data_IF_269797055036
#
_entry.id   IF_269797055036
#
_cell.length_a   1.000
_cell.length_b   1.000
_cell.length_c   1.000
_cell.angle_alpha   90.00
_cell.angle_beta   90.00
_cell.angle_gamma   90.00
#
_symmetry.space_group_name_H-M   'P 1'
#
loop_
_entity.id
_entity.type
_entity.pdbx_description
1 polymer ?
#
# COMPACT_ATOMS: atom_id res chain seq x y z
N UNK A 1 9.29 -44.26 -7.48
CA UNK A 1 10.15 -44.63 -6.55
C UNK A 1 9.93 -44.75 -5.17
N UNK A 2 9.36 -43.22 -4.38
CA UNK A 2 9.23 -42.28 -3.67
C UNK A 2 8.31 -43.50 -2.41
N UNK A 3 6.95 -43.57 -3.39
CA UNK A 3 6.23 -44.73 -2.61
C UNK A 3 6.61 -45.60 -1.92
N UNK A 4 7.22 -46.72 -2.55
CA UNK A 4 7.76 -48.38 -2.48
C UNK A 4 8.74 -48.61 -2.29
N UNK A 5 10.21 -47.35 -2.08
CA UNK A 5 11.46 -47.76 -1.09
C UNK A 5 11.26 -47.30 0.29
N UNK A 6 12.13 -47.66 1.27
CA UNK A 6 12.21 -47.05 2.59
C UNK A 6 12.31 -45.59 2.63
N UNK A 7 11.20 -44.97 3.22
CA UNK A 7 10.87 -43.23 3.51
C UNK A 7 12.27 -42.89 4.10
N UNK A 8 13.22 -43.35 5.09
CA UNK A 8 14.43 -42.76 5.02
C UNK A 8 15.54 -42.58 4.17
N UNK A 9 15.59 -43.35 3.32
CA UNK A 9 16.52 -43.72 2.75
C UNK A 9 16.11 -43.19 1.62
N UNK A 10 14.76 -42.47 0.87
CA UNK A 10 14.57 -41.67 0.28
C UNK A 10 14.78 -40.06 0.73
N UNK A 11 14.36 -39.78 1.52
CA UNK A 11 15.05 -38.65 2.49
C UNK A 11 16.44 -38.61 2.30
N UNK A 12 17.13 -39.41 2.87
CA UNK A 12 18.58 -38.88 2.29
C UNK A 12 18.70 -38.56 1.12
N UNK A 13 18.66 -39.68 -0.09
CA UNK A 13 18.80 -39.15 -1.19
C UNK A 13 17.93 -37.58 -1.91
N UNK A 14 16.82 -37.77 -0.99
CA UNK A 14 16.44 -35.86 -1.44
C UNK A 14 17.27 -34.82 -0.65
N UNK A 15 17.73 -34.97 0.28
CA UNK A 15 18.93 -34.16 0.74
C UNK A 15 19.92 -33.85 -0.50
N UNK A 16 20.46 -35.13 -0.67
CA UNK A 16 21.58 -34.90 -1.64
C UNK A 16 20.99 -34.11 -3.01
N UNK A 17 20.08 -34.71 -3.43
CA UNK A 17 19.29 -33.83 -4.78
C UNK A 17 19.01 -32.56 -4.10
N UNK A 18 18.71 -31.95 -3.06
CA UNK A 18 18.41 -30.81 -2.95
C UNK A 18 19.86 -29.74 -2.83
N UNK A 19 20.51 -30.32 -1.80
CA UNK A 19 21.73 -30.19 -2.31
C UNK A 19 22.49 -29.89 -3.36
N UNK A 20 22.69 -30.42 -4.11
CA UNK A 20 23.02 -30.46 -5.76
C UNK A 20 22.16 -29.25 -6.84
N UNK A 21 20.85 -28.96 -6.55
CA UNK A 21 19.92 -27.84 -7.13
C UNK A 21 20.49 -26.83 -6.58
N UNK A 22 20.52 -26.68 -4.72
CA UNK A 22 20.98 -25.51 -4.44
C UNK A 22 22.65 -25.18 -5.08
N UNK A 23 23.91 -26.36 -4.92
CA UNK A 23 24.84 -25.50 -5.73
C UNK A 23 24.82 -24.94 -7.01
N UNK A 24 24.11 -25.63 -7.96
CA UNK A 24 23.59 -24.66 -9.47
C UNK A 24 22.69 -23.43 -8.95
N UNK A 25 22.21 -23.26 -8.20
CA UNK A 25 21.94 -21.46 -8.17
C UNK A 25 22.70 -20.92 -8.00
N UNK A 26 24.16 -20.84 -7.15
CA UNK A 26 24.82 -20.46 -6.85
C UNK A 26 25.90 -20.23 -8.22
N UNK A 27 26.09 -21.17 -8.88
CA UNK A 27 26.95 -20.89 -10.06
C UNK A 27 26.56 -20.24 -11.49
N UNK A 28 25.28 -18.76 -11.06
CA UNK A 28 24.93 -17.73 -12.56
C UNK A 28 24.24 -18.46 -12.94
N UNK A 29 23.68 -19.55 -13.18
CA UNK A 29 22.87 -20.30 -14.11
C UNK A 29 22.23 -19.60 -15.07
N UNK A 30 21.73 -19.71 -16.68
CA UNK A 30 21.08 -18.79 -17.50
C UNK A 30 19.30 -19.45 -16.94
N UNK A 31 18.46 -18.43 -17.92
CA UNK A 31 17.20 -18.60 -17.52
C UNK A 31 16.62 -19.81 -18.04
N UNK A 32 17.04 -20.75 -18.98
CA UNK A 32 16.38 -21.90 -19.29
C UNK A 32 17.08 -23.23 -18.00
N UNK A 33 18.27 -22.95 -17.76
CA UNK A 33 18.30 -23.90 -16.66
C UNK A 33 17.71 -23.46 -15.19
N UNK A 34 17.53 -22.10 -14.89
CA UNK A 34 16.93 -21.55 -13.78
C UNK A 34 15.65 -22.45 -13.62
N UNK A 35 14.48 -22.26 -14.61
CA UNK A 35 13.65 -22.92 -15.07
C UNK A 35 13.54 -24.21 -14.90
N UNK A 36 14.82 -25.26 -15.38
CA UNK A 36 14.76 -26.34 -15.13
C UNK A 36 14.96 -26.83 -13.27
N UNK A 37 16.27 -26.00 -12.84
CA UNK A 37 15.81 -25.99 -11.86
C UNK A 37 14.65 -25.79 -10.72
N UNK A 38 13.51 -24.88 -10.82
CA UNK A 38 12.58 -24.29 -10.08
C UNK A 38 11.69 -25.91 -10.58
N UNK A 39 11.65 -26.39 -11.25
CA UNK A 39 11.06 -28.03 -11.41
C UNK A 39 11.51 -28.78 -10.93
N UNK A 40 12.84 -28.99 -10.86
CA UNK A 40 13.64 -29.68 -10.18
C UNK A 40 13.19 -29.97 -8.72
N UNK A 41 13.80 -28.52 -7.94
CA UNK A 41 12.79 -28.51 -6.50
C UNK A 41 10.92 -28.48 -6.16
N UNK A 42 10.16 -28.25 -7.57
CA UNK A 42 9.04 -28.77 -6.84
C UNK A 42 9.13 -30.36 -6.91
N UNK A 43 9.44 -31.04 -7.68
CA UNK A 43 9.66 -32.32 -8.01
C UNK A 43 9.91 -33.24 -6.22
N UNK A 44 11.24 -32.44 -5.79
CA UNK A 44 12.00 -32.48 -4.69
C UNK A 44 11.22 -32.34 -3.84
N UNK A 45 10.51 -31.18 -3.39
CA UNK A 45 9.44 -30.92 -3.17
C UNK A 45 8.17 -31.87 -2.80
N UNK A 46 8.04 -32.17 -3.80
CA UNK A 46 6.48 -33.33 -4.11
C UNK A 46 7.02 -34.60 -3.67
N UNK A 47 8.14 -35.32 -3.85
CA UNK A 47 8.84 -36.15 -3.45
C UNK A 47 9.03 -36.55 -1.64
N UNK A 48 9.17 -35.14 -0.66
CA UNK A 48 9.47 -34.96 0.16
C UNK A 48 7.60 -35.18 0.69
N UNK A 49 6.71 -34.67 0.32
CA UNK A 49 5.68 -34.43 0.59
C UNK A 49 4.77 -35.68 0.36
N UNK A 50 5.32 -36.74 -0.14
CA UNK A 50 4.70 -38.22 -0.15
C UNK A 50 5.62 -39.36 0.75
N UNK A 51 7.03 -39.01 1.07
CA UNK A 51 8.03 -39.16 2.24
C UNK A 51 7.87 -39.49 3.45
N UNK A 52 7.92 -37.94 4.02
CA UNK A 52 7.40 -37.75 5.35
C UNK A 52 6.39 -38.79 5.84
N UNK A 53 5.07 -38.87 5.81
CA UNK A 53 3.94 -39.24 6.35
C UNK A 53 4.23 -40.65 7.01
N UNK A 54 5.25 -41.00 5.62
CA UNK A 54 5.91 -42.59 6.37
C UNK A 54 7.37 -42.40 7.28
N UNK A 55 7.39 -41.62 7.58
CA UNK A 55 8.53 -41.87 8.75
C UNK A 55 8.06 -42.15 9.77
N UNK A 56 8.97 -42.87 10.87
CA UNK A 56 8.46 -43.52 12.16
C UNK A 56 9.40 -42.51 13.40
N UNK A 57 8.67 -41.77 14.12
CA UNK A 57 9.32 -41.28 14.89
C UNK A 57 10.18 -42.39 15.85
N UNK A 58 11.32 -42.41 15.87
CA UNK A 58 11.97 -43.74 16.98
C UNK A 58 12.52 -43.26 18.32
N UNK A 59 13.74 -41.71 17.83
CA UNK A 59 14.78 -41.46 19.09
C UNK A 59 14.32 -39.70 18.98
N UNK A 60 13.95 -39.03 17.72
CA UNK A 60 13.49 -37.89 17.50
C UNK A 60 12.19 -37.66 17.49
N UNK A 61 11.93 -36.17 17.98
CA UNK A 61 10.56 -35.52 17.89
C UNK A 61 9.85 -35.14 16.34
N UNK A 62 9.03 -35.15 16.61
CA UNK A 62 8.54 -34.56 15.28
C UNK A 62 8.81 -33.27 14.53
N UNK A 63 9.22 -32.45 15.23
CA UNK A 63 9.88 -31.55 14.98
C UNK A 63 11.72 -31.41 14.81
N UNK A 64 12.33 -32.34 15.95
CA UNK A 64 13.74 -32.47 15.35
C UNK A 64 13.53 -33.16 13.94
N UNK A 65 12.83 -34.47 13.54
CA UNK A 65 13.03 -34.73 12.33
C UNK A 65 12.62 -33.80 11.07
N UNK A 66 11.61 -33.29 11.28
CA UNK A 66 11.39 -31.56 10.15
C UNK A 66 12.37 -31.18 9.96
N UNK A 67 12.92 -30.76 10.79
CA UNK A 67 13.42 -28.84 11.18
C UNK A 67 14.75 -28.92 10.21
N UNK A 68 15.68 -29.90 9.67
CA UNK A 68 17.16 -29.95 8.83
C UNK A 68 16.72 -30.04 7.47
N UNK A 69 15.06 -30.85 7.49
CA UNK A 69 14.78 -30.61 6.03
C UNK A 69 14.14 -29.70 5.85
N UNK A 70 13.27 -28.59 6.49
CA UNK A 70 12.75 -27.63 6.22
C UNK A 70 13.90 -26.25 6.21
N UNK A 71 14.55 -26.32 6.52
CA UNK A 71 15.61 -25.81 6.89
C UNK A 71 16.81 -25.42 5.25
N UNK A 72 16.56 -26.82 5.06
CA UNK A 72 17.30 -26.73 3.65
C UNK A 72 16.52 -26.40 2.38
N UNK A 73 15.00 -26.93 2.53
CA UNK A 73 13.95 -26.51 1.79
C UNK A 73 14.06 -24.89 1.49
N UNK A 74 13.69 -24.18 2.85
CA UNK A 74 13.48 -22.78 2.97
C UNK A 74 14.81 -21.80 2.39
N UNK A 75 16.15 -22.27 2.59
CA UNK A 75 17.22 -21.82 2.11
C UNK A 75 16.95 -22.07 0.30
N UNK A 76 16.66 -23.03 -0.57
CA UNK A 76 17.15 -23.45 -1.88
C UNK A 76 15.75 -22.45 -2.30
N UNK A 77 14.46 -22.42 -1.43
CA UNK A 77 13.69 -21.79 -1.91
C UNK A 77 14.04 -20.43 -1.88
N UNK A 78 14.81 -20.04 -1.02
CA UNK A 78 15.08 -17.92 -1.09
C UNK A 78 16.35 -18.22 -2.16
N UNK A 79 16.75 -18.65 -2.59
CA UNK A 79 17.60 -19.21 -4.03
C UNK A 79 17.12 -19.23 -4.94
N UNK A 80 16.07 -19.96 -5.21
CA UNK A 80 15.08 -20.16 -5.98
C UNK A 80 14.32 -18.37 -6.04
N UNK A 81 13.79 -18.13 -5.59
CA UNK A 81 12.81 -16.68 -5.73
C UNK A 81 13.69 -15.73 -6.34
N UNK A 82 14.77 -15.55 -5.73
CA UNK A 82 15.72 -14.47 -6.78
C UNK A 82 15.87 -14.10 -8.13
N UNK A 83 15.83 -15.86 -8.64
CA UNK A 83 16.33 -16.43 -10.09
C UNK A 83 14.47 -16.49 -10.95
N UNK A 84 13.71 -17.08 -10.19
CA UNK A 84 12.79 -17.96 -10.75
C UNK A 84 11.52 -17.06 -11.59
N UNK A 85 10.76 -17.15 -12.52
CA UNK A 85 10.09 -16.65 -13.00
C UNK A 85 8.45 -16.82 -12.49
N UNK A 86 7.66 -16.02 -12.55
CA UNK A 86 6.56 -15.88 -11.91
C UNK A 86 5.33 -17.00 -11.81
N UNK A 87 5.67 -18.12 -13.05
CA UNK A 87 4.36 -19.13 -12.85
C UNK A 87 5.44 -20.11 -12.13
N UNK A 88 6.77 -20.28 -12.04
CA UNK A 88 7.82 -21.25 -11.32
C UNK A 88 7.63 -21.22 -9.79
N UNK A 89 7.79 -19.52 -9.56
CA UNK A 89 7.13 -19.37 -8.13
C UNK A 89 6.13 -19.51 -7.51
N UNK A 90 5.05 -19.74 -8.36
CA UNK A 90 3.79 -19.83 -8.01
C UNK A 90 3.44 -21.63 -7.65
N UNK A 91 4.20 -22.59 -8.42
CA UNK A 91 4.35 -23.60 -8.65
C UNK A 91 5.32 -24.24 -7.31
N UNK A 92 6.20 -23.68 -6.67
CA UNK A 92 7.28 -24.01 -5.94
C UNK A 92 6.36 -23.42 -4.50
N UNK A 93 5.52 -22.50 -4.38
CA UNK A 93 5.01 -22.27 -3.14
C UNK A 93 3.60 -22.77 -3.26
N UNK A 94 2.97 -23.10 -4.75
CA UNK A 94 1.79 -24.38 -4.17
C UNK A 94 2.29 -25.98 -3.59
N UNK A 95 3.52 -26.40 -4.26
CA UNK A 95 4.50 -27.53 -3.66
C UNK A 95 4.66 -27.61 -1.75
N UNK A 96 5.07 -26.54 -1.71
CA UNK A 96 5.42 -26.42 -0.28
C UNK A 96 4.22 -26.06 0.25
N UNK A 97 3.12 -25.42 -0.16
CA UNK A 97 1.68 -25.50 0.67
C UNK A 97 1.04 -27.14 0.67
N UNK A 98 1.06 -28.44 -0.03
CA UNK A 98 1.05 -29.37 -0.04
C UNK A 98 2.14 -29.82 1.02
N UNK A 99 3.25 -29.61 0.58
CA UNK A 99 4.09 -30.24 1.92
C UNK A 99 3.28 -30.10 3.35
N UNK A 100 3.34 -28.59 3.31
CA UNK A 100 2.60 -28.14 4.76
C UNK A 100 1.37 -29.01 5.25
N UNK A 101 0.54 -28.71 4.28
CA UNK A 101 -0.89 -29.96 4.72
C UNK A 101 -0.68 -31.37 4.54
N UNK A 102 0.34 -31.72 4.48
CA UNK A 102 0.41 -33.38 4.25
C UNK A 102 1.48 -33.47 5.53
N UNK A 103 2.07 -32.98 5.76
CA UNK A 103 2.99 -32.11 7.48
C UNK A 103 1.85 -32.13 8.34
N UNK A 104 0.97 -31.55 8.64
CA UNK A 104 0.10 -31.40 9.21
C UNK A 104 -0.61 -32.48 9.55
N UNK A 105 -1.39 -33.25 8.31
CA UNK A 105 -2.07 -34.66 9.37
C UNK A 105 -1.29 -35.58 9.27
N UNK A 106 0.25 -35.45 9.17
CA UNK A 106 1.19 -36.76 9.86
C UNK A 106 1.46 -36.69 11.02
N UNK A 107 1.07 -34.67 11.56
CA UNK A 107 1.57 -34.88 12.97
C UNK A 107 0.26 -34.88 13.42
N UNK A 108 -0.61 -34.52 13.15
CA UNK A 108 -1.92 -35.50 14.14
C UNK A 108 -2.21 -36.91 13.77
N UNK A 109 -1.71 -37.58 13.04
CA UNK A 109 -1.76 -38.76 12.74
C UNK A 109 -0.74 -39.66 13.80
N UNK A 110 0.02 -39.14 14.57
CA UNK A 110 1.14 -39.28 15.45
C UNK A 110 0.45 -39.47 17.08
N UNK A 111 0.81 -40.86 17.87
CA UNK A 111 0.65 -40.64 19.00
C UNK A 111 1.85 -39.93 19.76
N UNK A 112 1.70 -38.61 20.05
CA UNK A 112 2.60 -37.71 19.99
C UNK A 112 2.13 -36.21 21.58
N UNK A 113 2.62 -36.25 22.09
CA UNK A 113 1.88 -34.72 23.24
C UNK A 113 1.90 -33.96 22.16
N UNK A 114 0.34 -33.16 22.68
CA UNK A 114 0.07 -31.55 22.12
C UNK A 114 1.31 -30.85 21.75
N UNK A 115 1.66 -30.66 23.00
CA UNK A 115 3.35 -29.59 22.72
C UNK A 115 4.46 -29.97 21.93
N UNK A 116 4.99 -31.36 22.02
CA UNK A 116 5.47 -31.87 21.05
C UNK A 116 4.65 -31.61 19.38
N UNK A 117 3.69 -31.97 19.18
CA UNK A 117 2.87 -31.21 18.04
C UNK A 117 2.47 -30.37 17.93
N UNK A 118 2.48 -29.09 18.26
CA UNK A 118 2.60 -27.92 18.19
C UNK A 118 3.72 -27.10 17.90
N UNK A 119 4.62 -27.79 18.45
CA UNK A 119 5.89 -27.00 18.43
C UNK A 119 6.45 -27.49 16.90
N UNK A 120 6.01 -29.09 16.12
CA UNK A 120 6.34 -29.38 14.98
C UNK A 120 5.82 -28.35 13.89
N UNK A 121 4.24 -28.48 14.20
CA UNK A 121 2.97 -27.21 13.52
C UNK A 121 3.93 -26.25 13.23
N UNK A 122 4.64 -25.41 14.12
CA UNK A 122 4.82 -24.10 14.22
C UNK A 122 6.05 -23.93 13.63
N UNK A 123 7.22 -24.94 13.52
CA UNK A 123 8.38 -25.33 12.29
C UNK A 123 7.83 -25.35 10.73
N UNK A 124 7.20 -25.86 10.96
CA UNK A 124 6.46 -26.14 9.07
C UNK A 124 5.52 -24.43 9.17
N UNK A 125 4.79 -24.13 9.91
CA UNK A 125 4.13 -22.81 9.76
C UNK A 125 5.12 -21.88 9.65
N UNK A 126 6.63 -21.38 9.99
CA UNK A 126 7.11 -20.45 9.75
C UNK A 126 7.83 -21.32 8.41
N UNK A 127 8.17 -22.14 8.17
CA UNK A 127 8.36 -22.53 6.40
C UNK A 127 7.89 -22.17 5.68
N UNK A 128 6.75 -22.20 6.11
CA UNK A 128 5.98 -21.91 4.76
C UNK A 128 5.53 -20.32 4.88
N UNK A 129 5.63 -19.40 5.86
CA UNK A 129 5.83 -17.94 6.02
C UNK A 129 7.12 -17.74 5.13
N UNK A 130 7.98 -17.86 5.30
CA UNK A 130 9.25 -17.57 4.59
C UNK A 130 9.16 -18.17 3.06
N UNK A 131 8.88 -19.17 3.13
CA UNK A 131 8.34 -19.55 1.60
C UNK A 131 7.26 -18.18 0.87
N UNK A 132 6.71 -18.22 1.55
CA UNK A 132 5.56 -17.45 1.06
C UNK A 132 6.15 -15.58 0.81
N UNK A 133 6.92 -15.57 1.96
CA UNK A 133 7.94 -14.24 1.57
C UNK A 133 8.42 -14.08 0.73
N UNK A 134 9.05 -15.24 0.63
CA UNK A 134 10.24 -15.16 -0.29
C UNK A 134 9.75 -15.14 -1.85
N UNK A 135 8.69 -15.93 -2.00
CA UNK A 135 7.95 -15.82 -3.30
C UNK A 135 7.07 -14.61 -4.15
N UNK A 136 6.97 -13.78 -2.71
CA UNK A 136 6.44 -12.76 -2.98
C UNK A 136 6.01 -11.67 -4.39
N UNK A 137 7.03 -11.90 -4.96
CA UNK A 137 7.65 -11.41 -6.54
C UNK A 137 6.75 -11.51 -7.08
N UNK A 138 6.64 -13.29 -6.95
CA UNK A 138 5.54 -13.74 -8.28
C UNK A 138 4.46 -14.23 -7.52
N UNK A 139 3.72 -13.82 -6.61
CA UNK A 139 2.07 -14.02 -6.28
C UNK A 139 1.45 -12.47 -7.07
N UNK A 140 2.05 -11.61 -7.56
CA UNK A 140 1.25 -10.82 -8.73
C UNK A 140 -0.43 -10.91 -8.45
N UNK A 141 -0.90 -11.00 -7.75
CA UNK A 141 -2.52 -11.15 -7.04
C UNK A 141 -3.58 -10.11 -7.44
N UNK A 142 -2.94 -8.78 -7.69
CA UNK A 142 -3.59 -7.59 -7.52
C UNK A 142 -4.43 -7.36 -6.25
N UNK A 143 -4.18 -7.91 -5.73
CA UNK A 143 -5.27 -7.97 -4.38
C UNK A 143 -5.50 -6.79 -3.56
N UNK A 144 -4.85 -5.34 -3.69
CA UNK A 144 -5.32 -3.80 -3.66
C UNK A 144 -5.82 -2.76 -4.38
N UNK A 145 -5.95 -3.26 -5.58
CA UNK A 145 -6.61 -3.07 -6.71
C UNK A 145 -7.97 -3.62 -6.67
N UNK A 146 -8.15 -5.24 -6.53
CA UNK A 146 -9.34 -5.75 -6.61
C UNK A 146 -9.79 -5.22 -5.34
N UNK A 147 -9.48 -4.96 -4.20
CA UNK A 147 -9.97 -4.33 -2.62
C UNK A 147 -10.99 -3.21 -2.96
N UNK A 148 -10.01 -2.42 -3.67
CA UNK A 148 -10.38 -1.11 -3.90
C UNK A 148 -11.58 -1.13 -4.99
N UNK A 149 -11.57 -1.73 -5.88
CA UNK A 149 -12.46 -1.98 -6.71
C UNK A 149 -13.95 -2.35 -6.23
N UNK A 150 -13.90 -3.70 -5.23
CA UNK A 150 -14.68 -4.11 -4.44
C UNK A 150 -15.92 -2.57 -3.72
N UNK A 151 -14.56 -1.86 -3.04
CA UNK A 151 -15.05 -1.21 -2.21
C UNK A 151 -15.50 0.58 -2.71
N UNK A 152 -15.08 0.57 -3.85
CA UNK A 152 -14.88 1.71 -4.51
C UNK A 152 -15.92 1.35 -6.13
N UNK A 153 -16.46 1.14 -6.42
CA UNK A 153 -17.02 0.07 -7.80
C UNK A 153 -17.28 1.30 -8.50
N UNK A 154 -17.26 2.16 -8.18
CA UNK A 154 -17.67 4.12 -9.19
C UNK A 154 -16.21 4.34 -9.51
N UNK A 155 -15.15 4.26 -8.74
CA UNK A 155 -13.59 4.68 -9.28
C UNK A 155 -13.12 3.51 -9.79
N UNK A 156 -13.74 2.25 -9.97
CA UNK A 156 -12.71 1.08 -10.01
C UNK A 156 -12.21 1.49 -11.85
N UNK A 157 -13.42 2.04 -12.60
CA UNK A 157 -13.30 2.57 -13.92
C UNK A 157 -11.65 3.36 -14.27
N UNK A 158 -11.30 3.70 -13.27
CA UNK A 158 -10.24 4.41 -12.78
C UNK A 158 -8.99 3.93 -12.72
N UNK A 159 -9.10 2.65 -12.05
CA UNK A 159 -7.69 1.89 -11.55
C UNK A 159 -7.09 0.76 -12.92
N UNK A 160 -7.34 0.89 -14.08
CA UNK A 160 -7.22 0.34 -15.43
C UNK A 160 -7.26 -1.34 -15.02
N UNK A 161 -7.29 -2.36 -16.10
CA UNK A 161 -7.81 -3.70 -16.13
C UNK A 161 -6.90 -4.30 -14.96
N UNK A 162 -7.25 -5.56 -14.65
CA UNK A 162 -6.09 -6.33 -13.32
C UNK A 162 -5.19 -7.03 -14.18
N UNK A 163 -4.70 -7.36 -13.77
CA UNK A 163 -2.49 -7.59 -14.59
C UNK A 163 -2.66 -9.08 -14.86
N UNK A 164 -2.79 -9.51 -16.36
CA UNK A 164 -3.15 -11.11 -16.68
C UNK A 164 -2.62 -12.05 -15.42
N UNK A 165 -3.02 -12.81 -15.41
CA UNK A 165 -2.40 -14.33 -14.70
C UNK A 165 -3.17 -13.52 -13.09
N UNK A 166 -3.79 -12.95 -12.37
CA UNK A 166 -3.78 -12.44 -10.81
C UNK A 166 -4.43 -14.00 -10.66
N UNK A 167 -5.39 -14.39 -10.64
CA UNK A 167 -6.01 -15.27 -10.32
C UNK A 167 -5.13 -16.61 -9.97
N UNK A 168 -4.28 -17.07 -10.36
CA UNK A 168 -3.57 -18.43 -10.13
C UNK A 168 -2.52 -18.02 -9.06
N UNK A 169 -1.91 -16.75 -9.03
CA UNK A 169 -1.59 -15.74 -7.84
C UNK A 169 -2.51 -16.01 -6.44
N UNK A 170 -3.54 -15.56 -7.11
CA UNK A 170 -4.17 -15.40 -5.65
C UNK A 170 -5.00 -16.90 -5.55
N UNK A 171 -4.66 -17.93 -6.02
CA UNK A 171 -5.22 -19.09 -5.80
C UNK A 171 -3.81 -19.76 -5.20
N UNK A 172 -2.51 -19.63 -5.64
CA UNK A 172 -1.23 -20.21 -4.66
C UNK A 172 -1.07 -19.39 -3.34
N UNK A 173 -1.35 -17.97 -3.28
CA UNK A 173 -1.51 -17.87 -1.70
C UNK A 173 -2.44 -17.90 -0.75
N UNK A 174 -3.80 -18.78 -1.55
CA UNK A 174 -4.71 -19.29 -0.71
C UNK A 174 -4.96 -20.78 -0.37
N UNK A 175 -3.92 -21.60 -1.39
CA UNK A 175 -3.80 -22.60 -1.08
C UNK A 175 -2.83 -22.83 0.38
N UNK A 176 -1.99 -21.56 0.10
CA UNK A 176 -1.11 -21.66 1.88
C UNK A 176 -1.69 -21.46 2.80
N UNK A 177 -2.64 -20.79 2.59
CA UNK A 177 -3.45 -19.72 3.69
C UNK A 177 -4.19 -20.63 4.30
N UNK A 178 -4.71 -22.01 3.55
CA UNK A 178 -5.41 -23.13 4.08
C UNK A 178 -5.06 -23.93 4.91
N UNK A 179 -3.29 -24.53 4.39
CA UNK A 179 -1.88 -25.05 4.95
C UNK A 179 -2.05 -24.49 6.42
N UNK A 180 -1.63 -23.31 6.12
CA UNK A 180 -1.16 -22.36 7.20
C UNK A 180 -2.19 -22.28 8.48
N UNK A 181 -3.45 -22.26 8.25
CA UNK A 181 -4.62 -22.77 9.05
C UNK A 181 -4.64 -23.99 9.74
N UNK A 182 -4.99 -24.80 9.06
CA UNK A 182 -3.94 -26.14 9.29
C UNK A 182 -3.44 -26.59 9.91
N UNK A 183 -2.02 -25.85 10.62
CA UNK A 183 -1.01 -26.06 11.23
C UNK A 183 -0.87 -25.23 12.42
N UNK A 184 -1.62 -23.97 12.45
CA UNK A 184 -1.69 -22.77 13.66
C UNK A 184 -2.98 -22.95 14.09
N UNK A 185 -3.86 -24.26 13.80
CA UNK A 185 -5.19 -23.86 14.77
C UNK A 185 -5.53 -23.04 15.45
N UNK A 186 -6.42 -22.84 16.49
CA UNK A 186 -6.29 -21.79 17.22
C UNK A 186 -5.83 -20.87 18.08
N UNK A 187 -4.08 -21.11 17.95
CA UNK A 187 -3.15 -20.66 18.34
C UNK A 187 -2.58 -19.42 17.54
N UNK A 188 -2.70 -17.88 17.80
CA UNK A 188 -1.98 -16.72 16.87
C UNK A 188 -0.76 -17.12 17.58
N UNK A 189 0.29 -17.16 16.18
CA UNK A 189 1.61 -16.82 16.13
C UNK A 189 1.71 -15.46 17.02
N UNK A 190 3.02 -15.20 17.56
CA UNK A 190 2.94 -14.16 18.60
C UNK A 190 3.65 -12.64 17.81
N UNK A 191 4.62 -13.22 16.53
CA UNK A 191 5.19 -12.64 15.88
C UNK A 191 4.80 -12.43 13.94
N UNK A 192 3.99 -11.03 13.90
CA UNK A 192 3.89 -10.85 12.37
C UNK A 192 5.20 -10.79 11.31
N UNK A 193 5.08 -11.84 10.74
CA UNK A 193 6.09 -11.45 9.90
C UNK A 193 5.91 -11.31 8.14
N UNK A 194 6.37 -11.19 7.55
CA UNK A 194 6.00 -10.49 5.94
C UNK A 194 5.11 -11.83 5.21
N UNK A 195 5.24 -12.93 5.57
CA UNK A 195 4.60 -14.32 5.23
C UNK A 195 3.26 -14.24 5.73
N UNK A 196 3.30 -14.14 7.03
CA UNK A 196 1.85 -14.20 8.01
C UNK A 196 1.29 -12.72 7.39
N UNK A 197 1.36 -11.73 7.06
CA UNK A 197 1.12 -10.36 6.55
C UNK A 197 -0.04 -10.69 4.69
N UNK A 198 1.18 -11.27 3.98
CA UNK A 198 0.40 -12.32 2.91
C UNK A 198 -0.25 -12.90 3.52
N UNK A 199 -0.47 -13.67 3.62
CA UNK A 199 -1.56 -14.96 4.13
C UNK A 199 -2.42 -14.48 4.97
N UNK A 200 -2.48 -13.51 5.60
CA UNK A 200 -3.68 -12.88 6.78
C UNK A 200 -4.44 -11.89 5.56
N UNK A 201 -4.08 -11.43 4.76
CA UNK A 201 -4.87 -10.21 3.58
C UNK A 201 -5.47 -10.74 2.78
N UNK A 202 -5.04 -12.50 2.39
CA UNK A 202 -5.57 -13.01 1.54
C UNK A 202 -6.98 -13.80 1.79
N UNK A 203 -6.73 -14.08 3.62
CA UNK A 203 -7.92 -14.62 3.65
C UNK A 203 -8.85 -13.95 3.77
N UNK A 204 -10.54 -14.66 3.78
CA UNK A 204 -11.78 -14.11 4.18
C UNK A 204 -12.48 -13.18 5.20
N UNK A 205 -11.92 -13.09 6.27
CA UNK A 205 -12.10 -12.62 7.61
C UNK A 205 -11.88 -11.18 7.23
N UNK A 206 -12.87 -10.26 8.02
CA UNK A 206 -12.83 -9.01 7.91
C UNK A 206 -11.76 -8.20 9.19
N UNK A 207 -10.37 -7.61 8.09
CA UNK A 207 -9.51 -7.57 9.33
C UNK A 207 -9.93 -6.44 10.66
N UNK A 208 -9.36 -6.41 11.64
CA UNK A 208 -9.96 -5.37 12.51
C UNK A 208 -8.56 -4.65 12.70
N UNK A 209 -8.75 -3.53 13.92
CA UNK A 209 -7.54 -2.32 14.14
C UNK A 209 -6.53 -3.59 15.04
N UNK A 210 -6.84 -4.66 15.22
CA UNK A 210 -6.05 -5.41 16.49
C UNK A 210 -5.04 -5.83 15.53
N UNK A 211 -5.58 -6.60 14.09
CA UNK A 211 -4.89 -7.49 13.35
C UNK A 211 -4.02 -6.42 12.14
N UNK A 212 -4.50 -4.86 12.30
CA UNK A 212 -3.57 -4.04 11.90
C UNK A 212 -2.22 -3.66 12.88
N UNK A 213 -2.77 -3.26 14.13
CA UNK A 213 -1.76 -3.05 15.27
C UNK A 213 -0.79 -4.75 15.56
N UNK A 214 -0.74 -5.96 15.25
CA UNK A 214 -0.18 -6.81 15.00
C UNK A 214 0.89 -6.96 14.41
N UNK A 215 0.07 -6.51 12.97
CA UNK A 215 1.46 -7.01 11.53
C UNK A 215 2.00 -5.38 11.25
N UNK A 216 2.02 -4.51 12.32
CA UNK A 216 2.54 -3.30 12.26
C UNK A 216 4.31 -3.45 11.61
N UNK A 217 4.66 -4.11 12.66
CA UNK A 217 5.88 -3.98 11.69
C UNK A 217 6.60 -4.85 10.49
N UNK A 218 5.74 -5.89 9.95
CA UNK A 218 5.54 -6.56 8.57
C UNK A 218 5.31 -5.06 7.60
N UNK A 219 4.42 -4.45 7.97
CA UNK A 219 3.72 -3.66 6.77
C UNK A 219 4.39 -2.66 7.41
N UNK A 220 5.33 -1.79 7.91
CA UNK A 220 6.25 -1.20 8.00
C UNK A 220 7.45 -1.45 6.72
N UNK A 221 7.60 -2.60 7.09
CA UNK A 221 8.97 -3.26 6.36
C UNK A 221 8.56 -3.66 4.78
N UNK A 222 7.64 -3.91 4.73
CA UNK A 222 6.92 -4.13 3.45
C UNK A 222 6.64 -2.77 2.77
N UNK A 223 5.86 -1.51 3.31
CA UNK A 223 6.25 -0.49 2.30
C UNK A 223 7.36 0.16 1.94
N UNK A 224 8.70 0.08 3.28
CA UNK A 224 10.06 0.79 2.77
C UNK A 224 10.35 -0.25 1.70
N UNK A 225 10.48 -1.25 1.72
CA UNK A 225 10.78 -2.26 1.09
C UNK A 225 10.51 -2.73 -0.57
N UNK A 226 9.32 -2.38 -0.48
CA UNK A 226 8.32 -2.68 -1.53
C UNK A 226 8.10 -4.30 -2.19
N UNK A 227 8.53 -4.78 -0.69
CA UNK A 227 8.08 -6.25 -0.68
C UNK A 227 6.63 -6.11 0.11
N UNK A 228 5.60 -7.24 -0.67
CA UNK A 228 4.36 -7.21 -0.33
C UNK A 228 3.41 -5.69 -0.12
N UNK A 229 3.76 -5.22 -1.11
CA UNK A 229 3.44 -3.91 -1.07
C UNK A 229 1.73 -3.67 -1.30
N UNK A 230 1.52 -4.96 -2.08
CA UNK A 230 0.07 -5.10 -2.96
C UNK A 230 -1.03 -5.54 -1.43
N UNK A 231 -0.47 -6.76 -0.73
CA UNK A 231 -0.93 -6.94 0.39
C UNK A 231 -0.93 -6.11 1.66
N UNK A 232 -0.30 -5.22 1.77
CA UNK A 232 0.03 -4.49 2.14
C UNK A 232 -1.29 -3.40 1.99
N UNK A 233 -1.12 -2.73 1.18
CA UNK A 233 -2.28 -1.64 1.19
C UNK A 233 -3.45 -2.13 0.74
N UNK A 234 -3.96 -3.64 0.37
CA UNK A 234 -5.12 -3.88 0.51
C UNK A 234 -6.04 -4.19 2.14
N UNK A 235 -4.56 -4.55 2.75
CA UNK A 235 -4.76 -4.61 4.53
C UNK A 235 -5.03 -3.38 4.82
N UNK A 236 -4.86 -2.40 4.56
CA UNK A 236 -4.83 -0.89 4.79
C UNK A 236 -6.19 -0.59 4.11
N UNK A 237 -6.71 -1.21 3.27
CA UNK A 237 -8.04 -0.16 2.51
C UNK A 237 -9.10 -1.43 3.12
N UNK A 238 -9.29 -2.53 3.60
CA UNK A 238 -9.89 -2.85 4.48
C UNK A 238 -10.10 -2.53 5.59
N UNK A 239 -9.08 -2.39 6.60
CA UNK A 239 -9.35 -1.78 7.85
C UNK A 239 -9.69 -0.55 7.78
N UNK A 240 -9.37 0.24 7.18
CA UNK A 240 -9.63 2.01 7.08
C UNK A 240 -10.98 2.56 6.32
N UNK A 241 -11.52 1.49 5.58
CA UNK A 241 -12.70 1.54 4.93
C UNK A 241 -14.09 1.37 6.27
N UNK A 242 -13.48 1.08 7.49
CA UNK A 242 -14.59 0.75 8.33
C UNK A 242 -15.13 2.07 8.42
N UNK A 243 -16.58 2.29 8.86
CA UNK A 243 -16.99 3.45 9.11
C UNK A 243 -16.21 4.41 10.48
N UNK A 244 -16.35 3.43 11.82
CA UNK A 244 -15.83 3.65 13.06
C UNK A 244 -14.28 3.42 13.44
N UNK A 245 -13.27 2.77 12.58
CA UNK A 245 -12.27 2.28 12.71
C UNK A 245 -11.49 3.79 13.11
N UNK A 246 -10.89 3.84 14.70
CA UNK A 246 -9.93 4.73 15.34
C UNK A 246 -8.54 3.74 15.66
N UNK A 247 -7.78 4.92 15.09
CA UNK A 247 -6.27 4.34 14.95
C UNK A 247 -5.50 5.15 16.30
N UNK A 248 -4.25 4.21 17.00
CA UNK A 248 -3.53 4.88 17.73
C UNK A 248 -2.36 5.54 17.39
N UNK A 249 -2.21 6.83 18.08
CA UNK A 249 -1.23 7.46 17.67
C UNK A 249 0.22 6.72 17.17
N UNK A 250 0.49 5.70 17.00
CA UNK A 250 1.84 4.86 17.14
C UNK A 250 1.74 3.73 15.50
N UNK A 251 0.30 3.80 15.00
CA UNK A 251 -0.37 3.28 13.91
C UNK A 251 0.33 4.42 12.93
N UNK A 252 -0.28 5.33 13.61
CA UNK A 252 -1.23 6.81 12.66
C UNK A 252 0.45 7.36 11.98
N UNK A 253 1.29 8.09 12.75
CA UNK A 253 2.41 8.49 12.48
C UNK A 253 3.25 7.94 11.18
N UNK A 254 3.70 6.58 11.80
CA UNK A 254 4.96 5.71 10.93
C UNK A 254 3.73 5.98 9.43
N UNK A 255 2.56 5.86 9.24
CA UNK A 255 1.85 5.57 8.23
C UNK A 255 1.88 6.97 7.26
N UNK A 256 1.63 7.84 8.32
CA UNK A 256 1.62 9.23 7.47
C UNK A 256 2.76 9.64 6.73
N UNK A 257 4.57 9.15 7.75
CA UNK A 257 5.60 9.71 6.96
C UNK A 257 5.31 8.43 5.63
N UNK A 258 5.00 6.91 5.89
CA UNK A 258 5.41 6.58 4.43
C UNK A 258 4.53 6.65 3.07
N UNK A 259 2.95 6.26 4.02
CA UNK A 259 2.31 6.81 2.66
C UNK A 259 2.49 7.84 1.36
N UNK A 260 2.54 9.36 2.02
CA UNK A 260 2.66 10.04 1.12
C UNK A 260 4.02 9.63 -0.13
N UNK A 261 4.86 9.17 0.45
CA UNK A 261 6.12 8.93 -0.57
C UNK A 261 5.59 7.61 -1.37
N UNK A 262 5.00 6.40 -1.10
CA UNK A 262 4.56 5.88 -2.05
C UNK A 262 3.57 6.43 -2.98
N UNK A 263 2.54 6.97 -2.39
CA UNK A 263 1.59 7.73 -3.38
C UNK A 263 1.87 8.96 -4.49
N UNK A 264 3.00 9.39 -3.68
CA UNK A 264 3.95 10.43 -4.88
C UNK A 264 4.63 9.51 -6.08
N UNK A 265 5.60 8.49 -5.14
CA UNK A 265 6.59 8.14 -6.44
C UNK A 265 6.76 6.89 -6.68
N UNK A 266 5.77 6.09 -6.53
CA UNK A 266 5.81 4.68 -6.53
C UNK A 266 5.96 4.90 -8.37
N UNK A 267 6.34 4.00 -9.13
CA UNK A 267 6.75 3.90 -10.42
C UNK A 267 4.73 3.11 -11.20
N UNK A 268 4.14 2.61 -10.49
CA UNK A 268 2.88 1.92 -11.14
C UNK A 268 1.86 3.35 -10.34
N UNK A 269 0.83 3.85 -11.61
CA UNK A 269 0.17 4.89 -11.30
C UNK A 269 -1.51 4.46 -10.22
N UNK A 270 -1.38 2.49 -10.44
CA UNK A 270 -2.88 2.37 -9.95
C UNK A 270 -2.20 2.42 -8.53
N UNK A 271 -0.99 2.44 -8.12
CA UNK A 271 -0.67 1.85 -6.66
C UNK A 271 -0.50 3.45 -6.15
N UNK A 272 -0.02 4.55 -6.94
CA UNK A 272 -0.12 5.52 -6.41
C UNK A 272 -1.13 6.04 -6.15
N UNK A 273 -2.60 5.78 -6.81
CA UNK A 273 -3.62 6.25 -6.85
C UNK A 273 -4.53 5.35 -5.57
N UNK A 274 -3.78 4.31 -5.51
CA UNK A 274 -4.52 3.35 -4.03
C UNK A 274 -3.92 3.93 -2.76
N UNK A 275 -2.47 4.18 -2.96
CA UNK A 275 -2.19 4.87 -1.75
C UNK A 275 -2.22 6.12 -1.27
N UNK A 276 -2.56 7.16 -2.18
CA UNK A 276 -3.16 8.18 -1.97
C UNK A 276 -4.44 7.71 -1.09
N UNK A 277 -5.49 7.22 -1.53
CA UNK A 277 -6.98 6.71 -1.05
C UNK A 277 -6.58 6.57 0.11
N UNK A 278 -5.77 5.54 0.08
CA UNK A 278 -5.27 4.58 1.81
C UNK A 278 -5.01 5.87 3.00
N UNK A 279 -4.06 6.93 2.19
CA UNK A 279 -4.17 8.16 3.09
C UNK A 279 -4.74 8.83 3.39
N UNK A 280 -5.65 9.47 2.35
CA UNK A 280 -7.53 10.04 2.89
C UNK A 280 -7.57 9.57 3.66
N UNK A 281 -8.30 7.96 4.04
CA UNK A 281 -8.67 7.25 4.77
C UNK A 281 -7.83 7.26 5.86
N UNK A 282 -6.03 7.22 6.15
CA UNK A 282 -5.99 7.44 7.48
C UNK A 282 -6.27 8.87 8.38
N UNK A 283 -5.88 9.99 7.21
CA UNK A 283 -6.18 10.97 7.69
C UNK A 283 -7.37 11.45 8.67
N UNK A 284 -8.77 10.84 7.53
CA UNK A 284 -9.93 10.96 8.31
C UNK A 284 -9.96 9.39 9.56
N UNK A 285 -9.63 8.87 9.66
CA UNK A 285 -9.43 8.25 10.93
C UNK A 285 -8.93 8.67 12.15
N UNK A 286 -7.88 9.69 11.78
CA UNK A 286 -7.20 10.65 12.67
C UNK A 286 -8.06 11.31 13.74
N UNK A 287 -7.83 11.63 15.14
CA UNK A 287 -8.41 12.62 15.95
C UNK A 287 -7.98 14.01 14.75
N UNK A 288 -8.91 14.66 14.93
CA UNK A 288 -8.98 16.07 13.70
C UNK A 288 -7.83 16.94 13.91
N UNK A 289 -7.24 17.14 15.35
CA UNK A 289 -5.95 18.50 15.95
C UNK A 289 -4.91 17.18 15.06
N UNK A 290 -4.72 16.07 15.10
CA UNK A 290 -3.57 14.92 14.80
C UNK A 290 -3.80 15.46 12.76
N UNK A 291 -5.06 15.06 12.58
CA UNK A 291 -4.72 15.55 11.51
C UNK A 291 -4.57 16.87 10.60
N UNK A 292 -4.84 17.87 11.61
CA UNK A 292 -4.28 19.27 11.22
C UNK A 292 -2.81 19.04 11.08
N UNK A 293 -1.98 18.58 12.54
CA UNK A 293 -0.26 18.73 12.25
C UNK A 293 -0.14 18.35 11.00
N UNK A 294 -0.56 16.48 10.92
CA UNK A 294 -0.40 15.64 9.61
C UNK A 294 -0.50 17.14 8.26
N UNK A 295 -1.71 17.28 7.95
CA UNK A 295 -1.71 17.94 6.72
C UNK A 295 -1.33 19.74 6.55
N UNK A 296 -0.56 19.91 7.74
CA UNK A 296 0.50 21.03 7.58
C UNK A 296 1.46 20.68 6.94
N UNK A 297 2.18 19.62 7.47
CA UNK A 297 3.27 18.59 7.70
C UNK A 297 3.40 18.77 5.87
N UNK A 298 2.13 17.68 5.67
CA UNK A 298 2.13 17.90 3.87
C UNK A 298 2.06 18.85 2.83
N UNK A 299 1.63 19.83 3.56
CA UNK A 299 1.22 20.98 2.63
C UNK A 299 2.70 22.30 1.96
N UNK A 300 3.69 21.42 3.61
CA UNK A 300 4.78 22.38 3.75
C UNK A 300 5.92 21.74 3.13
N UNK A 301 5.71 20.04 2.45
CA UNK A 301 6.75 19.33 2.09
C UNK A 301 7.62 19.10 1.16
N UNK A 302 8.57 20.21 0.45
CA UNK A 302 8.90 20.76 -0.49
C UNK A 302 9.63 19.51 -0.92
N UNK A 303 10.14 18.34 -0.48
CA UNK A 303 10.63 16.70 -0.56
C UNK A 303 9.62 16.10 -1.30
N UNK A 304 8.39 16.30 -1.30
CA UNK A 304 7.48 15.93 -2.18
C UNK A 304 6.50 16.72 -2.76
N UNK A 305 7.01 17.17 -4.16
CA UNK A 305 5.95 18.27 -4.31
C UNK A 305 4.54 18.04 -4.89
N UNK A 306 4.79 17.15 -5.87
CA UNK A 306 2.69 16.51 -5.94
C UNK A 306 2.38 16.05 -4.62
N UNK A 307 2.65 15.28 -3.70
CA UNK A 307 1.81 15.20 -2.66
C UNK A 307 1.71 16.87 -1.86
N UNK A 308 2.19 18.16 -1.83
CA UNK A 308 1.76 19.19 -1.83
C UNK A 308 0.76 19.69 -2.31
N UNK A 309 0.85 19.57 -3.37
CA UNK A 309 -0.29 19.92 -4.41
C UNK A 309 -1.65 18.56 -3.78
N UNK A 310 -1.38 17.55 -3.96
CA UNK A 310 -2.52 16.79 -3.51
C UNK A 310 -3.20 17.09 -1.92
N UNK A 311 -2.07 17.20 -0.92
CA UNK A 311 -2.65 17.29 0.06
C UNK A 311 -3.30 18.71 0.41
N UNK A 312 -3.58 19.91 -0.61
CA UNK A 312 -4.83 20.73 -0.74
C UNK A 312 -6.02 19.82 -0.59
N UNK A 313 -5.80 19.05 -1.43
CA UNK A 313 -7.10 18.41 -1.90
C UNK A 313 -8.10 17.78 -0.67
N UNK A 314 -6.84 17.37 0.62
CA UNK A 314 -6.98 16.78 1.50
C UNK A 314 -7.47 17.78 2.29
N UNK A 315 -6.77 18.64 2.70
CA UNK A 315 -7.51 19.78 3.21
C UNK A 315 -8.71 19.90 3.20
N UNK A 316 -9.33 20.09 1.40
CA UNK A 316 -10.65 20.73 1.84
C UNK A 316 -11.75 19.07 2.00
N UNK A 317 -11.22 18.26 1.41
CA UNK A 317 -11.83 17.25 2.26
C UNK A 317 -12.04 17.16 3.97
N UNK A 318 -11.26 17.73 4.56
CA UNK A 318 -11.47 17.90 6.14
C UNK A 318 -11.67 19.06 6.21
N UNK A 319 -11.75 20.13 5.95
CA UNK A 319 -12.63 21.29 5.68
C UNK A 319 -14.46 20.74 5.50
N UNK A 320 -14.57 19.73 4.78
CA UNK A 320 -15.82 19.65 4.54
C UNK A 320 -16.15 18.32 5.21
N UNK A 321 -15.48 17.74 5.76
CA UNK A 321 -15.71 16.85 6.93
C UNK A 321 -16.37 17.79 8.65
N UNK A 322 -15.32 18.52 8.47
CA UNK A 322 -15.74 19.31 9.83
C UNK A 322 -17.24 19.78 9.87
N UNK A 323 -17.40 21.06 8.95
CA UNK A 323 -18.12 21.04 8.23
C UNK A 323 -19.48 20.08 8.59
N UNK A 324 -19.40 19.18 8.18
CA UNK A 324 -20.64 18.67 8.36
C UNK A 324 -20.71 17.75 9.52
N UNK A 325 -19.85 17.64 10.19
CA UNK A 325 -19.70 16.97 12.05
C UNK A 325 -19.90 17.54 12.36
N UNK A 326 -20.15 19.22 12.78
CA UNK A 326 -20.47 19.69 13.71
C UNK A 326 -19.14 20.60 14.62
N UNK A 327 -19.45 21.46 15.75
CA UNK A 327 -18.61 22.60 15.70
C UNK A 327 -17.62 22.15 16.90
N UNK A 328 -17.37 20.49 17.06
CA UNK A 328 -16.42 19.88 17.93
C UNK A 328 -15.29 19.72 17.01
N UNK A 329 -15.59 19.60 15.60
CA UNK A 329 -14.48 19.07 14.95
C UNK A 329 -13.71 21.03 14.86
N UNK A 330 -12.07 20.48 14.52
CA UNK A 330 -11.00 21.36 14.88
C UNK A 330 -11.00 22.24 13.05
N UNK A 331 -11.82 21.54 12.63
CA UNK A 331 -11.73 21.96 10.71
C UNK A 331 -13.29 22.68 10.81
N UNK A 332 -14.43 22.93 11.42
CA UNK A 332 -15.03 23.59 12.27
C UNK A 332 -14.87 24.79 12.43
N UNK A 333 -14.08 25.08 12.61
CA UNK A 333 -13.23 26.56 13.62
C UNK A 333 -12.32 27.86 12.54
N UNK A 334 -11.91 28.68 13.30
CA UNK A 334 -10.99 29.71 13.06
C UNK A 334 -9.55 29.00 13.18
N UNK A 335 -9.39 28.42 13.52
CA UNK A 335 -8.28 27.28 14.62
C UNK A 335 -7.60 27.12 13.13
N UNK A 336 -8.45 25.75 12.42
CA UNK A 336 -7.86 25.32 11.07
C UNK A 336 -7.23 26.09 10.07
N UNK A 337 -7.95 27.06 9.51
CA UNK A 337 -7.36 28.25 8.68
C UNK A 337 -6.50 29.08 9.03
N UNK A 338 -6.12 29.25 10.35
CA UNK A 338 -5.18 30.23 11.23
C UNK A 338 -3.76 29.51 10.72
N UNK A 339 -3.68 28.20 11.21
CA UNK A 339 -2.54 26.91 10.86
C UNK A 339 -2.37 26.49 9.54
N UNK A 340 -3.18 26.57 8.94
CA UNK A 340 -2.72 26.25 7.76
C UNK A 340 -2.55 27.35 6.28
N UNK A 341 -3.58 28.36 6.68
CA UNK A 341 -3.81 29.58 5.62
C UNK A 341 -2.27 30.25 5.91
N UNK A 342 -1.56 30.26 6.02
CA UNK A 342 0.05 30.61 6.13
C UNK A 342 0.26 29.90 4.99
N UNK A 343 0.67 28.39 4.90
CA UNK A 343 1.35 28.08 3.92
C UNK A 343 0.69 27.38 2.71
N UNK A 344 -1.10 27.23 2.78
CA UNK A 344 -2.05 26.87 1.83
C UNK A 344 -2.75 27.92 1.09
N UNK A 345 -2.74 29.52 1.36
CA UNK A 345 -3.36 30.39 0.99
C UNK A 345 -2.36 31.71 0.75
N UNK A 346 -1.15 31.29 0.30
CA UNK A 346 -0.21 31.82 -0.60
C UNK A 346 0.38 31.19 -1.77
N UNK A 347 1.10 32.00 -2.46
CA UNK A 347 1.80 31.76 -3.97
C UNK A 347 3.37 31.00 -2.98
N UNK A 348 3.71 29.54 -4.28
CA UNK A 348 5.04 29.27 -3.51
C UNK A 348 5.65 29.29 -4.89
N UNK A 349 7.21 29.75 -4.59
CA UNK A 349 7.50 30.57 -3.57
C UNK A 349 6.38 32.17 -3.48
N UNK A 350 6.56 33.12 -2.58
CA UNK A 350 5.44 33.84 -2.23
C UNK A 350 5.49 34.94 -3.87
N UNK A 351 6.69 35.54 -4.29
CA UNK A 351 7.32 36.22 -5.40
C UNK A 351 6.82 35.48 -6.73
N UNK A 352 6.46 34.63 -6.88
CA UNK A 352 6.31 33.10 -8.04
C UNK A 352 5.48 34.49 -9.52
N UNK A 353 4.49 35.05 -8.88
CA UNK A 353 3.98 35.75 -10.15
C UNK A 353 4.39 37.70 -10.43
N UNK A 354 5.48 37.31 -9.81
CA UNK A 354 6.73 38.65 -9.47
C UNK A 354 7.70 38.40 -10.68
N UNK A 355 7.52 38.86 -12.42
CA UNK A 355 8.48 38.64 -13.01
C UNK A 355 8.65 37.23 -14.04
N UNK A 356 8.01 35.90 -13.89
CA UNK A 356 8.26 35.02 -14.12
C UNK A 356 7.70 35.07 -15.63
N UNK A 357 8.16 34.29 -16.68
CA UNK A 357 8.11 33.77 -17.78
C UNK A 357 6.95 32.46 -17.92
N UNK A 358 5.78 32.20 -18.83
CA UNK A 358 4.86 31.66 -18.86
C UNK A 358 5.16 30.52 -19.05
N UNK A 359 6.29 30.16 -19.95
CA UNK A 359 6.61 28.73 -19.80
C UNK A 359 7.23 28.11 -18.71
N UNK A 360 8.21 29.12 -17.77
CA UNK A 360 9.15 28.73 -16.86
C UNK A 360 7.49 28.66 -15.50
N UNK A 361 6.46 29.17 -15.41
CA UNK A 361 5.41 28.62 -14.61
C UNK A 361 4.75 27.80 -14.92
N UNK A 362 4.90 27.69 -16.25
CA UNK A 362 3.75 26.01 -16.54
C UNK A 362 4.34 24.93 -16.31
N UNK A 363 5.80 24.98 -16.75
CA UNK A 363 6.46 23.50 -16.12
C UNK A 363 6.96 23.89 -14.50
N UNK A 364 6.31 24.75 -13.72
CA UNK A 364 6.41 24.47 -12.24
C UNK A 364 5.71 23.61 -11.65
N UNK A 365 4.99 23.07 -10.91
CA UNK A 365 4.09 22.96 -9.73
C UNK A 365 3.27 23.79 -9.32
N UNK A 366 3.20 24.76 -9.73
CA UNK A 366 2.15 26.33 -8.61
C UNK A 366 1.11 26.23 -9.47
N UNK A 367 1.21 25.98 -11.02
CA UNK A 367 -0.36 26.23 -11.65
C UNK A 367 -1.54 25.15 -10.65
N UNK A 368 -0.99 24.04 -10.56
CA UNK A 368 -1.46 22.85 -10.12
C UNK A 368 -2.04 23.02 -8.93
N UNK A 369 -0.94 23.78 -8.19
CA UNK A 369 -1.21 23.87 -6.58
C UNK A 369 -2.55 24.80 -6.49
N UNK A 370 -2.04 26.08 -6.90
CA UNK A 370 -3.26 27.52 -7.66
C UNK A 370 -4.53 26.84 -8.06
N UNK A 371 -4.76 26.39 -8.58
CA UNK A 371 -5.96 25.46 -9.05
C UNK A 371 -6.63 24.91 -7.85
N UNK A 372 -5.73 23.59 -7.20
CA UNK A 372 -6.43 23.24 -5.72
C UNK A 372 -6.80 24.88 -4.73
N UNK A 373 -6.03 25.22 -4.71
CA UNK A 373 -6.46 26.48 -3.36
C UNK A 373 -7.18 27.20 -4.35
N UNK A 374 -7.90 27.64 -4.92
CA UNK A 374 -8.65 28.04 -6.13
C UNK A 374 -10.24 27.26 -5.66
N UNK A 375 -9.69 25.93 -6.10
CA UNK A 375 -11.48 25.06 -5.65
C UNK A 375 -11.65 25.10 -4.04
N UNK A 376 -10.33 25.12 -2.97
CA UNK A 376 -10.59 24.75 -1.66
C UNK A 376 -11.54 26.41 -1.70
N UNK A 377 -11.04 27.49 -1.75
CA UNK A 377 -11.20 28.54 -1.74
C UNK A 377 -13.14 29.15 -2.24
N UNK A 378 -13.12 28.62 -3.08
CA UNK A 378 -14.43 28.51 -3.93
C UNK A 378 -15.59 27.55 -2.78
N UNK A 379 -14.98 26.20 -2.36
CA UNK A 379 -15.89 25.39 -2.13
C UNK A 379 -16.09 25.95 -0.41
N UNK A 380 -15.04 26.57 0.28
CA UNK A 380 -15.36 27.07 1.45
C UNK A 380 -16.10 28.54 1.34
N UNK A 381 -16.29 29.40 0.25
CA UNK A 381 -16.98 30.40 0.25
C UNK A 381 -18.19 29.68 0.37
N UNK A 382 -19.02 28.80 -0.26
CA UNK A 382 -20.10 28.02 -0.69
C UNK A 382 -20.33 27.29 0.46
N UNK A 383 -19.33 26.86 1.06
CA UNK A 383 -20.31 25.41 2.43
C UNK A 383 -20.17 26.08 3.67
N UNK A 384 -19.30 26.93 4.28
CA UNK A 384 -19.41 27.94 5.41
C UNK A 384 -19.90 28.84 4.99
N UNK A 385 -21.59 28.97 5.35
CA UNK A 385 -22.64 29.91 5.15
C UNK A 385 -22.56 30.49 6.25
N UNK A 386 -22.19 30.54 7.43
CA UNK A 386 -22.17 30.49 8.79
C UNK A 386 -20.98 31.31 9.34
N UNK A 387 -19.52 31.70 8.69
CA UNK A 387 -18.37 31.79 8.71
C UNK A 387 -17.47 31.16 9.76
N UNK A 388 -17.96 30.37 9.86
CA UNK A 388 -17.22 28.82 11.09
C UNK A 388 -15.54 29.01 11.21
N UNK A 389 -15.31 28.69 9.71
CA UNK A 389 -13.58 28.56 9.56
C UNK A 389 -13.00 29.94 9.33
N UNK A 390 -13.91 31.06 9.30
CA UNK A 390 -13.35 32.75 8.97
C UNK A 390 -12.86 33.04 7.63
N UNK A 391 -12.92 32.02 6.69
CA UNK A 391 -12.93 32.45 5.30
C UNK A 391 -13.26 33.64 4.92
N UNK A 392 -14.36 34.20 5.30
CA UNK A 392 -15.52 35.58 4.84
C UNK A 392 -15.05 36.34 6.00
N UNK A 393 -14.15 36.36 6.70
CA UNK A 393 -13.59 37.72 7.41
C UNK A 393 -12.67 38.43 6.71
N UNK A 394 -12.79 39.75 6.64
CA UNK A 394 -12.39 40.85 6.12
C UNK A 394 -10.90 41.00 5.82
N UNK A 395 -10.51 40.40 6.90
CA UNK A 395 -8.66 40.56 6.81
C UNK A 395 -8.61 39.82 6.30
N UNK A 396 -9.00 38.20 5.96
CA UNK A 396 -8.54 36.77 5.54
C UNK A 396 -8.70 37.33 3.68
N UNK A 397 -9.92 37.74 3.36
CA UNK A 397 -10.24 37.97 1.99
C UNK A 397 -9.41 39.81 1.60
N UNK A 398 -8.76 40.37 2.54
CA UNK A 398 -8.01 41.33 2.26
C UNK A 398 -6.56 40.46 2.20
N UNK A 399 -6.26 39.55 2.92
CA UNK A 399 -5.23 38.76 2.52
C UNK A 399 -4.97 37.71 1.00
N UNK A 400 -6.17 37.22 0.65
CA UNK A 400 -6.36 36.23 -0.46
C UNK A 400 -6.25 37.15 -1.73
N UNK A 401 -6.90 38.60 -1.41
CA UNK A 401 -7.14 39.18 -2.50
C UNK A 401 -5.43 39.67 -3.07
N UNK A 402 -4.67 39.87 -2.12
CA UNK A 402 -3.56 40.78 -2.46
C UNK A 402 -2.61 39.67 -2.44
N UNK A 403 -2.39 38.56 -2.10
CA UNK A 403 -1.39 37.76 -2.00
C UNK A 403 -1.63 37.00 -3.41
N UNK A 404 -2.50 36.55 -3.94
CA UNK A 404 -2.99 35.26 -4.76
C UNK A 404 -4.08 36.24 -6.21
N UNK A 405 -4.90 36.55 -5.62
CA UNK A 405 -6.19 36.18 -6.64
C UNK A 405 -6.07 37.75 -7.74
N UNK A 406 -5.24 39.15 -7.33
CA UNK A 406 -5.12 40.09 -7.91
C UNK A 406 -3.76 39.98 -8.71
N UNK A 407 -2.72 39.44 -8.01
CA UNK A 407 -1.46 39.02 -8.82
C UNK A 407 -1.79 37.82 -9.89
N UNK A 408 -2.57 36.74 -9.41
CA UNK A 408 -3.18 36.03 -10.33
C UNK A 408 -3.97 36.63 -11.56
N UNK A 409 -5.07 37.34 -11.30
CA UNK A 409 -5.65 38.28 -12.70
C UNK A 409 -4.82 38.67 -13.01
N UNK A 410 -3.86 39.84 -13.16
CA UNK A 410 -2.72 40.37 -13.57
C UNK A 410 -1.93 39.54 -14.59
N UNK A 411 -1.25 38.51 -14.38
CA UNK A 411 -0.46 37.62 -15.22
C UNK A 411 -1.20 36.65 -16.25
N UNK A 412 -2.52 36.06 -15.97
CA UNK A 412 -3.49 35.84 -16.86
C UNK A 412 -3.54 36.43 -17.81
N UNK A 413 -4.08 37.94 -17.40
CA UNK A 413 -4.68 38.90 -18.57
C UNK A 413 -3.36 39.15 -19.80
N UNK A 414 -1.92 39.37 -18.76
CA UNK A 414 -0.67 39.27 -19.63
C UNK A 414 -0.66 38.02 -20.37
N UNK A 415 -0.33 37.02 -19.84
CA UNK A 415 -0.19 35.91 -20.75
C UNK A 415 -1.47 35.29 -21.24
N UNK A 416 -2.58 35.47 -21.41
CA UNK A 416 -3.88 35.02 -22.59
C UNK A 416 -3.60 36.34 -23.82
N UNK A 417 -3.04 37.29 -23.80
CA UNK A 417 -3.09 38.31 -24.55
C UNK A 417 -2.06 38.05 -25.21
N UNK A 418 -0.53 37.56 -24.81
CA UNK A 418 0.27 37.49 -25.62
C UNK A 418 0.54 36.21 -26.15
N UNK A 419 -0.88 34.75 -25.98
CA UNK A 419 -0.80 33.85 -26.54
C UNK A 419 -1.43 33.49 -28.24
N UNK A 420 -0.80 34.44 -28.59
CA UNK A 420 -2.11 34.93 -30.19
C UNK A 420 -1.38 34.23 -31.29
N UNK A 421 -0.19 33.78 -31.36
CA UNK A 421 0.67 33.11 -32.43
C UNK A 421 1.24 32.28 -31.98
N UNK A 422 0.23 31.17 -32.82
CA UNK A 422 0.92 29.49 -33.68
C UNK A 422 1.91 28.54 -32.97
N UNK A 423 1.73 28.37 -31.89
CA UNK A 423 2.47 26.51 -31.34
C UNK A 423 2.02 25.78 -30.18
N UNK A 424 1.22 26.44 -28.86
CA UNK A 424 1.17 25.96 -27.77
C UNK A 424 -0.24 25.27 -27.51
N UNK A 425 -1.11 24.45 -28.04
CA UNK A 425 -2.64 24.05 -27.68
C UNK A 425 -2.57 23.10 -26.19
N UNK A 426 -1.42 23.04 -25.39
CA UNK A 426 -1.95 22.00 -24.33
C UNK A 426 -1.55 23.58 -23.52
N UNK A 427 -0.62 24.17 -23.55
CA UNK A 427 -0.11 25.00 -22.57
C UNK A 427 -0.95 26.39 -21.91
N UNK A 428 -2.27 26.61 -23.10
CA UNK A 428 -3.27 27.39 -23.05
C UNK A 428 -4.49 26.62 -22.62
N UNK A 429 -4.49 25.57 -22.67
CA UNK A 429 -5.56 24.50 -21.79
C UNK A 429 -5.15 24.50 -20.66
N UNK A 430 -3.84 24.36 -19.63
CA UNK A 430 -3.95 24.53 -18.34
C UNK A 430 -4.13 26.02 -18.16
N UNK A 431 -3.50 27.15 -18.59
CA UNK A 431 -3.99 28.40 -18.36
C UNK A 431 -5.75 28.56 -18.34
N UNK A 432 -6.40 28.06 -19.56
CA UNK A 432 -8.17 28.43 -19.43
C UNK A 432 -8.20 27.83 -18.00
N UNK A 433 -8.10 26.71 -17.81
CA UNK A 433 -8.26 25.55 -16.42
C UNK A 433 -8.22 26.45 -14.91
N UNK A 434 -7.32 27.12 -15.04
CA UNK A 434 -6.56 28.01 -13.90
C UNK A 434 -7.15 29.71 -13.95
N UNK A 435 -7.82 30.23 -15.08
CA UNK A 435 -8.55 31.10 -15.25
C UNK A 435 -9.99 31.01 -15.39
N UNK A 436 -10.33 29.73 -15.23
CA UNK A 436 -11.89 29.38 -15.10
C UNK A 436 -12.07 29.30 -13.57
N UNK A 437 -11.19 28.74 -12.87
CA UNK A 437 -11.15 28.28 -11.45
C UNK A 437 -11.04 29.89 -10.91
N UNK A 438 -10.11 30.57 -11.15
CA UNK A 438 -10.45 32.05 -10.71
C UNK A 438 -12.05 32.93 -11.06
N UNK A 439 -12.47 32.80 -11.78
CA UNK A 439 -13.44 33.29 -12.29
C UNK A 439 -14.94 32.84 -11.16
N UNK A 440 -14.66 31.52 -11.10
CA UNK A 440 -15.75 31.59 -10.11
C UNK A 440 -15.28 31.92 -8.63
N UNK A 441 -14.13 31.82 -8.42
CA UNK A 441 -13.94 32.51 -7.08
C UNK A 441 -14.26 33.92 -7.32
N UNK A 442 -14.44 34.48 -7.99
CA UNK A 442 -14.85 36.04 -7.94
C UNK A 442 -15.87 36.24 -8.30
N UNK A 443 -16.49 34.83 -8.67
CA UNK A 443 -17.98 35.57 -8.88
C UNK A 443 -18.96 35.82 -7.83
N UNK A 444 -18.26 33.93 -7.01
CA UNK A 444 -18.55 33.89 -5.13
C UNK A 444 -18.83 35.21 -4.42
N UNK A 445 -17.30 35.82 -4.78
CA UNK A 445 -16.71 36.27 -3.77
C UNK A 445 -17.68 37.88 -4.28
N UNK A 446 -18.12 38.16 -5.51
CA UNK A 446 -19.51 39.56 -5.81
C UNK A 446 -20.48 38.80 -5.30
N UNK A 447 -21.37 37.72 -5.47
CA UNK A 447 -22.27 37.68 -5.17
C UNK A 447 -22.58 37.65 -3.31
N UNK A 448 -21.12 37.34 -2.53
CA UNK A 448 -21.11 37.73 -1.59
C UNK A 448 -21.09 39.04 -1.47
N UNK A 449 -21.08 40.45 -1.46
CA UNK A 449 -20.21 41.50 -1.55
C UNK A 449 -19.54 41.98 -0.85
N UNK A 450 -18.23 41.03 -1.17
CA UNK A 450 -16.88 41.03 -0.59
C UNK A 450 -15.84 41.62 -1.87
N UNK A 451 -16.19 42.45 -3.07
CA UNK A 451 -15.00 42.84 -4.07
C UNK A 451 -14.66 43.92 -3.58
#
# INVERSE_FOLDING_TARGET
>A
MAEYSPAREVVIALQEALEHVASQYDDDADEDAQRSLAKSLVQIIDLYTAAIPRLKLRRKTAAETIDPLLQEITRVVNLASMNCAREDGREVLSAIARLASSTSRWIDGLDIDRAAADEAKRRMSRALEDAVSSCSGSIQSALSQRTFNELYPRLARMSGPLPEGWEEGANAVRSAGTSHEALNGSTSSSTASIGSLILSSHSTETPTATTLSSAMPALLTSLQTNVALDESLALLLRVLSQPTVTLSPDLLFPLSTLLPTVASMHPDPTTRHISFRILSLLLRAAPSHVRLDILKELTADEGLPQMMVAAIGLVKEAFLDGLNNGDADVFASRRALQELGGTVLRTNPPDVLEGVEQEKFLESVEPRRLTEILSLVYVLLNRDVENKTGIRDKDTLRALEANILKPLRRRLAEWMDEGGEEEHDHDIMSLVGLSISLERVDATLAELGAS
#
